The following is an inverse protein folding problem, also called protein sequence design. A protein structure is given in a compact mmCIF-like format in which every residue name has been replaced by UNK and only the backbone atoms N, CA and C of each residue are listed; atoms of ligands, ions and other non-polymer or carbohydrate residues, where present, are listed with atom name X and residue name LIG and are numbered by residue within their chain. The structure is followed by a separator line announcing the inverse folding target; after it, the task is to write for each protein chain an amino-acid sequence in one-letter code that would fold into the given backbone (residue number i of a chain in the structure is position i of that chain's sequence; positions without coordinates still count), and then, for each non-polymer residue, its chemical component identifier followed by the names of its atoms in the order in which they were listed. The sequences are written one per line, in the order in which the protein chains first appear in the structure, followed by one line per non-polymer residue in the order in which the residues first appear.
data_IF_048135367222
#
_entry.id   IF_048135367222
#
_cell.length_a   1.000
_cell.length_b   1.000
_cell.length_c   1.000
_cell.angle_alpha   90.00
_cell.angle_beta   90.00
_cell.angle_gamma   90.00
#
_symmetry.space_group_name_H-M   'P 1'
#
loop_
_entity.id
_entity.type
_entity.pdbx_description
1 polymer ?
#
# COMPACT_ATOMS: atom_id res chain seq x y z
N UNK A 1 -24.54 4.04 -2.34
CA UNK A 1 -25.02 5.22 -2.45
C UNK A 1 -24.15 6.16 -3.14
N UNK A 2 -23.09 5.87 -3.71
CA UNK A 2 -22.16 6.67 -4.45
C UNK A 2 -21.56 5.75 -5.43
N UNK A 3 -22.71 5.71 -6.61
CA UNK A 3 -21.92 5.36 -7.90
C UNK A 3 -21.16 5.72 -9.52
N UNK A 4 -20.67 6.87 -9.09
CA UNK A 4 -20.00 7.66 -9.99
C UNK A 4 -19.32 8.66 -9.55
N UNK A 5 -18.38 9.24 -10.03
CA UNK A 5 -16.96 10.57 -9.60
C UNK A 5 -18.17 11.48 -9.26
N UNK A 6 -18.82 11.59 -10.05
CA UNK A 6 -20.13 12.95 -9.97
C UNK A 6 -20.66 12.89 -8.28
N UNK A 7 -21.15 11.68 -8.21
CA UNK A 7 -21.67 11.51 -6.90
C UNK A 7 -20.55 11.83 -5.94
N UNK A 8 -19.70 11.45 -6.14
CA UNK A 8 -18.75 11.29 -5.15
C UNK A 8 -17.81 12.84 -4.88
N UNK A 9 -17.86 13.83 -6.11
CA UNK A 9 -17.47 14.77 -5.98
C UNK A 9 -18.83 16.16 -5.59
N UNK A 10 -20.20 15.42 -5.98
CA UNK A 10 -21.44 16.14 -5.16
C UNK A 10 -21.38 15.85 -3.75
N UNK A 11 -20.81 14.98 -3.26
CA UNK A 11 -21.43 14.39 -1.77
C UNK A 11 -21.00 15.79 -0.57
N UNK A 12 -21.74 15.67 -0.01
CA UNK A 12 -21.34 16.57 1.57
C UNK A 12 -20.37 15.80 2.20
N UNK A 13 -19.11 17.35 2.62
CA UNK A 13 -18.11 16.34 3.15
C UNK A 13 -18.26 15.82 4.40
N UNK A 14 -19.27 16.56 5.58
CA UNK A 14 -19.21 15.73 6.58
C UNK A 14 -19.99 14.09 6.42
N UNK A 15 -20.47 13.64 5.41
CA UNK A 15 -21.01 12.41 5.14
C UNK A 15 -20.59 11.46 4.45
N UNK A 16 -19.29 12.01 3.81
CA UNK A 16 -17.84 11.54 3.33
C UNK A 16 -16.64 10.78 4.39
N UNK A 17 -16.89 11.87 5.45
CA UNK A 17 -16.24 11.64 6.56
C UNK A 17 -16.43 10.14 7.65
N UNK A 18 -18.57 10.46 7.84
CA UNK A 18 -18.71 9.64 8.67
C UNK A 18 -18.44 7.89 7.80
N UNK A 19 -18.88 8.06 6.82
CA UNK A 19 -18.53 6.87 5.71
C UNK A 19 -17.17 5.78 5.73
N UNK A 20 -15.90 6.85 5.87
CA UNK A 20 -15.06 6.55 6.20
C UNK A 20 -14.48 6.61 7.33
N UNK A 21 -15.39 6.93 8.34
CA UNK A 21 -14.57 6.90 9.32
C UNK A 21 -13.77 5.59 9.86
N UNK A 22 -14.32 4.41 10.02
CA UNK A 22 -13.61 3.51 10.57
C UNK A 22 -12.29 3.11 9.90
N UNK A 23 -11.91 3.82 8.79
CA UNK A 23 -10.67 3.71 8.12
C UNK A 23 -9.16 4.38 9.16
N UNK A 24 -9.81 4.93 10.09
CA UNK A 24 -8.59 6.24 10.68
C UNK A 24 -8.55 7.20 9.72
N UNK A 25 -8.28 8.39 10.34
CA UNK A 25 -7.60 9.55 9.60
C UNK A 25 -8.83 9.99 8.52
N UNK A 26 -9.86 9.80 8.65
CA UNK A 26 -11.20 9.45 8.11
C UNK A 26 -11.00 11.17 7.23
N UNK A 27 -11.16 12.62 8.40
CA UNK A 27 -11.03 13.59 7.40
C UNK A 27 -10.30 13.99 5.88
N UNK A 28 -8.81 13.34 6.68
CA UNK A 28 -8.25 13.30 5.30
C UNK A 28 -8.58 12.96 4.12
N UNK A 29 -8.85 11.50 4.72
CA UNK A 29 -9.57 10.75 3.56
C UNK A 29 -10.67 11.13 2.47
N UNK A 30 -11.68 11.41 3.39
CA UNK A 30 -12.97 12.20 3.06
C UNK A 30 -12.51 13.45 1.91
N UNK A 31 -11.57 14.07 2.20
CA UNK A 31 -11.25 15.50 1.53
C UNK A 31 -10.36 15.20 0.39
N UNK A 32 -9.72 13.90 0.29
CA UNK A 32 -8.85 13.14 -0.67
C UNK A 32 -9.79 12.95 -2.03
N UNK A 33 -10.79 12.31 -1.50
CA UNK A 33 -11.81 11.12 -2.21
C UNK A 33 -12.35 12.36 -2.93
N UNK A 34 -12.91 13.47 -2.45
CA UNK A 34 -14.04 14.20 -2.79
C UNK A 34 -13.08 15.08 -3.81
N UNK A 35 -12.07 15.09 -3.87
CA UNK A 35 -10.87 16.13 -4.65
C UNK A 35 -10.49 15.13 -5.47
N UNK A 36 -10.45 14.01 -5.60
CA UNK A 36 -10.14 13.16 -6.62
C UNK A 36 -11.12 12.97 -7.58
N UNK A 37 -12.73 12.70 -6.69
CA UNK A 37 -13.66 12.70 -7.67
C UNK A 37 -14.09 14.20 -8.57
N UNK A 38 -13.82 15.79 -8.00
CA UNK A 38 -13.83 16.59 -8.45
C UNK A 38 -13.12 16.68 -10.11
N UNK A 39 -11.74 16.37 -9.44
CA UNK A 39 -10.62 15.77 -10.67
C UNK A 39 -11.07 14.92 -11.79
N UNK A 40 -11.72 14.22 -11.50
CA UNK A 40 -12.24 12.73 -12.34
C UNK A 40 -13.08 13.50 -13.23
N UNK A 41 -14.29 14.12 -12.50
CA UNK A 41 -15.42 14.44 -13.35
C UNK A 41 -15.13 15.69 -14.54
N UNK A 42 -14.09 16.90 -13.50
CA UNK A 42 -13.55 18.18 -14.36
C UNK A 42 -13.11 17.71 -15.80
N UNK A 43 -11.80 17.08 -15.51
CA UNK A 43 -10.77 16.94 -15.90
C UNK A 43 -10.95 15.55 -17.56
N UNK A 44 -11.59 14.86 -16.76
CA UNK A 44 -11.53 13.25 -17.69
C UNK A 44 -13.04 12.95 -17.32
N UNK A 45 -14.30 13.69 -17.73
CA UNK A 45 -15.51 13.36 -17.85
C UNK A 45 -16.06 11.62 -17.34
N UNK A 46 -15.54 12.08 -15.96
CA UNK A 46 -16.09 10.85 -14.82
C UNK A 46 -15.53 9.87 -15.19
N UNK A 47 -14.13 9.17 -16.10
CA UNK A 47 -13.75 8.41 -15.90
C UNK A 47 -12.12 8.68 -15.49
N UNK A 48 -11.51 7.41 -14.71
CA UNK A 48 -10.51 6.93 -14.08
C UNK A 48 -9.21 7.11 -14.81
N UNK A 49 -8.29 7.88 -14.97
CA UNK A 49 -7.04 7.47 -15.84
C UNK A 49 -6.95 6.21 -15.92
N UNK A 50 -5.85 5.70 -17.20
CA UNK A 50 -5.38 4.77 -16.79
C UNK A 50 -3.85 4.95 -17.26
N UNK A 51 -3.41 5.64 -16.96
CA UNK A 51 -1.72 5.62 -16.74
C UNK A 51 -1.46 6.30 -15.60
N UNK A 52 -0.12 6.09 -15.38
CA UNK A 52 0.62 6.35 -14.62
C UNK A 52 0.73 8.23 -14.15
N UNK A 53 1.33 8.99 -15.15
CA UNK A 53 1.30 10.40 -14.94
C UNK A 53 0.27 10.86 -14.83
N UNK A 54 -0.81 10.74 -15.57
CA UNK A 54 -2.27 11.56 -15.68
C UNK A 54 -2.45 10.81 -13.89
N UNK A 55 -2.71 9.66 -13.32
CA UNK A 55 -3.12 10.01 -12.64
C UNK A 55 -2.52 10.24 -11.25
N UNK A 56 -0.70 10.84 -11.26
CA UNK A 56 -0.12 11.40 -10.52
C UNK A 56 -0.33 13.32 -10.72
N UNK A 57 -0.92 13.47 -11.83
CA UNK A 57 -1.27 14.90 -11.82
C UNK A 57 -2.45 14.99 -11.25
N UNK A 58 -2.98 14.13 -10.53
CA UNK A 58 -4.30 14.73 -9.59
C UNK A 58 -4.26 14.58 -8.24
N UNK A 59 -4.76 16.19 -7.80
CA UNK A 59 -3.72 16.39 -6.54
C UNK A 59 -4.52 15.70 -5.29
N UNK A 60 -3.45 15.08 -4.94
CA UNK A 60 -3.56 14.26 -3.63
C UNK A 60 -3.07 12.51 -4.09
N UNK A 61 -3.15 12.44 -5.22
CA UNK A 61 -2.59 11.18 -5.66
C UNK A 61 -0.91 10.87 -5.62
N UNK A 62 -0.11 10.19 -5.01
CA UNK A 62 1.14 10.09 -5.00
C UNK A 62 1.12 8.90 -5.76
N UNK A 63 2.54 8.41 -6.11
CA UNK A 63 2.90 7.37 -6.28
C UNK A 63 2.36 6.12 -5.82
N UNK A 64 2.00 5.81 -4.80
CA UNK A 64 1.62 4.37 -4.23
C UNK A 64 -0.01 4.86 -4.09
N UNK A 65 -0.56 5.38 -4.29
CA UNK A 65 -2.24 5.34 -4.72
C UNK A 65 -2.14 5.21 -6.58
N UNK A 66 -1.08 5.70 -7.01
CA UNK A 66 -1.71 5.26 -8.74
C UNK A 66 -0.89 3.84 -9.07
N UNK A 67 0.11 3.12 -8.40
CA UNK A 67 0.48 2.12 -8.19
C UNK A 67 -0.82 1.66 -7.59
N UNK A 68 -1.50 1.62 -6.59
CA UNK A 68 -2.24 0.69 -6.64
C UNK A 68 -4.00 0.80 -7.31
N UNK A 69 -4.21 2.19 -7.88
CA UNK A 69 -5.34 1.73 -9.18
C UNK A 69 -4.56 1.31 -10.03
N UNK A 70 -3.03 1.54 -10.90
CA UNK A 70 -3.23 0.49 -11.57
C UNK A 70 -3.68 -1.10 -11.52
N UNK A 71 -2.67 -1.15 -10.61
CA UNK A 71 -2.38 -2.98 -10.16
C UNK A 71 -4.26 -3.40 -9.37
N UNK A 72 -4.75 -2.90 -8.96
CA UNK A 72 -6.16 -3.32 -8.44
C UNK A 72 -7.55 -3.04 -9.37
N UNK A 73 -7.09 -1.96 -9.86
CA UNK A 73 -8.46 -1.35 -10.55
C UNK A 73 -8.20 -1.55 -12.25
N UNK A 74 -7.14 -1.09 -12.41
CA UNK A 74 -6.62 -1.85 -13.89
C UNK A 74 -6.05 -3.14 -14.07
N UNK A 75 -5.93 -3.82 -13.32
CA UNK A 75 -4.88 -5.21 -13.50
C UNK A 75 -3.75 -4.96 -14.22
N UNK A 76 -3.04 -3.88 -14.22
CA UNK A 76 -1.59 -3.60 -14.95
C UNK A 76 -0.92 -4.22 -13.76
N UNK A 77 0.84 -4.70 -14.37
CA UNK A 77 1.31 -4.91 -13.21
C UNK A 77 1.92 -3.70 -12.45
N UNK A 78 2.01 -3.54 -10.68
CA UNK A 78 2.51 -2.39 -10.21
C UNK A 78 2.91 -2.69 -8.67
N UNK A 79 4.06 -2.10 -8.55
CA UNK A 79 4.78 -2.55 -7.36
C UNK A 79 3.99 -1.67 -6.35
N UNK A 80 3.22 -2.08 -5.23
CA UNK A 80 2.84 -1.15 -4.49
C UNK A 80 3.49 -1.10 -3.13
N UNK A 81 4.12 -0.35 -2.87
CA UNK A 81 4.97 0.03 -1.57
C UNK A 81 4.11 0.76 -0.54
N UNK A 82 4.02 0.59 0.23
CA UNK A 82 3.83 1.11 1.20
C UNK A 82 4.24 0.16 3.49
N UNK A 83 3.85 1.04 4.03
CA UNK A 83 4.09 0.80 5.37
C UNK A 83 4.56 -0.34 5.86
N UNK A 84 3.16 -1.29 5.41
CA UNK A 84 3.80 -2.65 5.74
C UNK A 84 4.58 -3.26 4.91
N UNK A 85 4.95 -2.87 3.54
CA UNK A 85 5.76 -3.29 2.26
C UNK A 85 7.54 -3.29 2.91
N UNK A 86 7.45 -1.86 3.02
CA UNK A 86 8.57 -1.70 3.38
C UNK A 86 9.24 -2.42 4.56
N UNK A 87 8.39 -2.08 5.54
CA UNK A 87 8.77 -3.13 6.92
C UNK A 87 8.70 -4.54 6.74
N UNK A 88 8.13 -5.45 6.25
CA UNK A 88 8.47 -6.68 5.69
C UNK A 88 9.57 -7.17 4.82
N UNK A 89 9.65 -6.05 3.43
CA UNK A 89 10.75 -6.54 3.08
C UNK A 89 12.24 -6.30 3.99
N UNK A 90 11.94 -5.26 4.46
CA UNK A 90 13.37 -5.15 5.35
C UNK A 90 13.69 -5.99 5.80
N UNK A 91 12.47 -6.74 7.17
CA UNK A 91 12.99 -7.51 7.99
C UNK A 91 13.07 -9.35 7.23
N UNK A 92 12.52 -9.45 5.98
CA UNK A 92 13.19 -10.54 5.39
C UNK A 92 14.62 -10.54 4.57
N UNK A 93 14.87 -9.20 4.21
CA UNK A 93 15.87 -9.30 3.47
C UNK A 93 15.71 -9.04 2.35
N UNK A 94 15.06 -8.52 2.04
CA UNK A 94 14.80 -8.38 0.30
C UNK A 94 14.95 -6.72 -0.35
N UNK A 95 15.31 -6.06 0.88
CA UNK A 95 15.85 -4.97 0.55
C UNK A 95 17.00 -4.12 2.10
N UNK A 96 18.01 -3.61 1.54
CA UNK A 96 18.56 -2.44 3.05
C UNK A 96 18.18 -0.82 2.59
N UNK A 97 17.74 -0.72 1.85
CA UNK A 97 16.52 0.67 1.78
C UNK A 97 15.89 1.18 2.57
N UNK A 98 15.66 2.57 2.58
CA UNK A 98 14.62 3.28 3.75
C UNK A 98 13.72 4.15 2.96
N UNK A 99 13.91 4.19 1.66
CA UNK A 99 13.06 4.94 1.07
C UNK A 99 12.01 3.73 0.01
N UNK A 100 11.03 4.68 0.19
CA UNK A 100 9.37 3.40 -0.80
C UNK A 100 9.97 3.33 -2.31
N UNK A 101 10.54 3.95 -2.89
CA UNK A 101 11.03 4.43 -4.31
C UNK A 101 12.46 3.20 -4.12
N UNK A 102 13.16 3.14 -3.32
CA UNK A 102 14.39 2.78 -3.74
C UNK A 102 14.19 1.21 -3.36
N UNK A 103 12.83 1.12 -2.32
CA UNK A 103 12.53 -0.43 -2.05
C UNK A 103 11.46 -1.05 -3.22
N UNK A 104 10.52 -0.22 -3.90
CA UNK A 104 10.13 -0.50 -5.17
C UNK A 104 11.06 -1.18 -6.19
N UNK A 105 12.57 -0.25 -6.71
CA UNK A 105 13.25 -0.66 -7.66
C UNK A 105 13.65 -2.31 -6.79
N UNK A 106 14.36 -2.33 -5.66
CA UNK A 106 14.49 -3.14 -5.23
C UNK A 106 13.82 -4.44 -5.50
N UNK A 107 12.58 -4.49 -5.12
CA UNK A 107 11.64 -5.53 -5.03
C UNK A 107 11.36 -6.39 -6.81
N UNK A 108 11.98 -4.55 -7.31
CA UNK A 108 11.24 -4.99 -8.57
C UNK A 108 12.63 -6.27 -9.80
N UNK A 109 13.51 -5.96 -9.10
CA UNK A 109 14.69 -6.94 -9.42
C UNK A 109 14.68 -7.93 -9.05
N UNK A 110 13.87 -8.52 -8.37
CA UNK A 110 13.48 -9.87 -7.63
C UNK A 110 12.60 -10.75 -7.98
N UNK A 111 11.32 -9.82 -8.63
CA UNK A 111 10.12 -10.39 -8.62
C UNK A 111 9.66 -10.15 -10.05
N UNK A 112 9.14 -10.90 -10.81
CA UNK A 112 8.64 -10.84 -12.24
C UNK A 112 7.55 -9.85 -12.16
N UNK A 113 7.63 -9.26 -13.47
CA UNK A 113 6.69 -8.05 -13.66
C UNK A 113 4.92 -8.54 -13.20
N UNK A 114 4.72 -9.43 -13.95
CA UNK A 114 3.50 -10.10 -13.85
C UNK A 114 2.54 -10.34 -12.28
N UNK A 115 3.82 -10.71 -11.44
CA UNK A 115 3.29 -11.00 -9.92
C UNK A 115 3.57 -9.62 -8.76
N UNK A 116 4.38 -8.63 -9.54
CA UNK A 116 4.24 -7.22 -8.56
C UNK A 116 2.95 -6.82 -7.45
N UNK A 117 1.93 -6.76 -8.44
CA UNK A 117 0.86 -6.48 -7.51
C UNK A 117 0.24 -7.54 -6.73
N UNK A 118 0.35 -9.06 -7.04
CA UNK A 118 0.03 -9.87 -5.73
C UNK A 118 1.05 -9.82 -4.70
N UNK A 119 2.20 -9.55 -5.32
CA UNK A 119 3.15 -10.02 -4.38
C UNK A 119 3.37 -8.49 -3.33
N UNK A 120 2.90 -7.68 -3.75
CA UNK A 120 2.45 -6.51 -2.60
C UNK A 120 1.99 -6.83 -1.75
N UNK A 121 0.69 -7.04 -2.03
CA UNK A 121 -1.23 -7.52 -1.82
C UNK A 121 -0.58 -8.71 -0.62
N UNK A 122 0.12 -9.65 -1.12
CA UNK A 122 0.52 -10.41 -0.08
C UNK A 122 1.52 -9.74 1.11
N UNK A 123 2.39 -9.09 0.97
CA UNK A 123 3.40 -8.52 2.32
C UNK A 123 2.58 -7.62 2.79
N UNK A 124 1.28 -6.75 2.42
CA UNK A 124 0.73 -5.93 3.07
C UNK A 124 -0.07 -6.90 4.08
N UNK A 125 -0.68 -8.07 3.68
CA UNK A 125 -1.67 -9.16 4.18
C UNK A 125 -0.88 -9.40 5.35
N UNK A 126 0.73 -10.04 5.25
CA UNK A 126 1.73 -10.67 5.81
C UNK A 126 1.87 -9.73 6.60
N UNK A 127 2.11 -8.41 6.88
CA UNK A 127 2.18 -7.15 7.68
C UNK A 127 1.31 -6.72 8.25
N UNK A 128 -0.02 -6.78 7.84
CA UNK A 128 -1.12 -6.63 9.05
C UNK A 128 -1.33 -7.66 10.53
N UNK A 129 -0.94 -9.00 9.58
CA UNK A 129 -1.25 -9.89 10.33
C UNK A 129 -0.19 -10.99 11.09
N UNK A 130 0.69 -11.01 10.32
CA UNK A 130 2.15 -12.05 11.56
C UNK A 130 3.25 -11.11 11.51
N UNK A 131 4.09 -10.40 10.61
CA UNK A 131 4.83 -9.38 10.28
C UNK A 131 4.45 -8.17 11.30
N UNK A 132 3.37 -8.08 11.77
CA UNK A 132 3.23 -6.57 12.67
C UNK A 132 4.83 -5.85 13.49
N UNK A 133 3.91 -4.22 13.28
CA UNK A 133 5.05 -3.85 13.86
C UNK A 133 5.83 -3.93 15.23
N UNK A 134 5.03 -4.60 16.08
CA UNK A 134 5.22 -4.00 17.73
C UNK A 134 4.82 -5.80 17.78
N UNK A 135 5.95 -6.54 18.24
CA UNK A 135 6.03 -8.16 18.72
C UNK A 135 5.28 -9.05 17.49
N UNK A 136 6.24 -8.94 16.05
CA UNK A 136 5.85 -9.83 15.23
C UNK A 136 5.38 -11.35 15.91
N UNK A 137 4.55 -12.07 14.93
CA UNK A 137 4.45 -13.70 15.12
C UNK A 137 5.56 -14.05 14.85
N UNK A 138 6.41 -14.08 15.30
CA UNK A 138 7.72 -15.28 14.14
C UNK A 138 7.46 -16.43 14.18
N UNK A 139 7.32 -16.80 15.15
CA UNK A 139 6.85 -19.16 15.64
C UNK A 139 5.79 -19.05 14.75
N UNK A 140 4.90 -18.63 14.03
CA UNK A 140 3.95 -18.99 13.20
C UNK A 140 4.35 -18.28 11.90
N UNK A 141 5.30 -17.54 11.33
CA UNK A 141 5.50 -17.31 9.98
C UNK A 141 6.33 -18.49 9.28
N UNK A 142 5.58 -18.47 8.27
CA UNK A 142 5.91 -19.37 7.26
C UNK A 142 8.04 -18.96 6.34
N UNK A 143 8.04 -17.89 6.78
CA UNK A 143 9.45 -17.14 6.31
C UNK A 143 10.57 -16.98 7.25
N UNK A 144 9.92 -17.98 8.36
CA UNK A 144 11.00 -17.93 9.75
C UNK A 144 12.34 -17.90 9.59
N UNK A 145 12.22 -19.06 9.01
CA UNK A 145 13.85 -19.89 8.40
C UNK A 145 14.56 -19.19 7.86
N UNK A 146 13.98 -18.27 6.94
CA UNK A 146 15.08 -17.44 5.84
C UNK A 146 14.54 -15.77 6.46
N UNK A 147 14.33 -15.87 7.39
CA UNK A 147 14.19 -14.35 7.49
C UNK A 147 15.48 -13.87 8.21
N UNK A 148 15.89 -12.28 7.56
CA UNK A 148 16.95 -11.69 8.66
C UNK A 148 16.70 -11.37 10.03
N UNK A 149 15.31 -10.65 10.09
CA UNK A 149 15.07 -9.72 11.50
C UNK A 149 14.87 -11.11 12.70
N UNK A 150 14.34 -12.56 12.00
CA UNK A 150 14.55 -13.18 12.73
C UNK A 150 15.75 -14.28 13.54
N UNK A 151 16.88 -14.36 12.52
CA UNK A 151 18.36 -14.53 12.43
C UNK A 151 19.02 -13.88 13.50
N UNK A 152 18.77 -12.85 12.81
CA UNK A 152 19.82 -11.49 13.73
C UNK A 152 19.76 -11.05 14.73
N UNK A 153 17.42 -10.73 15.00
CA UNK A 153 17.45 -10.28 15.98
C UNK A 153 16.45 -10.91 17.33
N UNK A 154 15.38 -11.75 16.68
CA UNK A 154 15.26 -12.58 17.46
C UNK A 154 15.65 -14.01 18.16
N UNK A 155 16.19 -14.61 17.22
CA UNK A 155 16.69 -16.01 17.89
C UNK A 155 18.11 -15.47 18.26
N UNK A 156 19.13 -14.95 18.42
CA UNK A 156 20.21 -14.62 18.81
C UNK A 156 19.78 -14.03 20.50
N UNK A 157 18.32 -12.92 20.53
CA UNK A 157 18.00 -12.32 21.99
C UNK A 157 17.38 -13.89 22.72
N UNK A 158 17.01 -14.32 22.08
CA UNK A 158 15.97 -15.72 23.19
C UNK A 158 17.12 -16.86 23.37
N UNK A 159 18.41 -16.87 23.28
CA UNK A 159 19.67 -17.86 23.40
C UNK A 159 20.44 -17.02 24.82
N UNK A 160 19.80 -15.62 24.72
CA UNK A 160 20.62 -14.85 26.03
C UNK A 160 19.86 -14.80 27.07
N UNK A 161 18.36 -15.29 27.15
CA UNK A 161 17.36 -15.24 28.31
C UNK A 161 17.46 -16.89 28.48
N UNK A 162 17.75 -17.69 28.09
CA UNK A 162 18.14 -18.96 28.99
C UNK A 162 19.20 -19.45 29.71
#
# INVERSE_FOLDING_TARGET
RYRSAKDYANAELGELEEQVRPTGFYRNKAKSLKNFASDVESRFGGKVPNDMDTLMSIRGIGRKTANMVMGVAFRRPAMIVETHVMRVAKRVGFTRNDGAEEIEEDLKKIISEEQWTDFSLLLILHGRYVCVARKPRCLDCLLVEDCDYWLSEVQQNSRILK
#
